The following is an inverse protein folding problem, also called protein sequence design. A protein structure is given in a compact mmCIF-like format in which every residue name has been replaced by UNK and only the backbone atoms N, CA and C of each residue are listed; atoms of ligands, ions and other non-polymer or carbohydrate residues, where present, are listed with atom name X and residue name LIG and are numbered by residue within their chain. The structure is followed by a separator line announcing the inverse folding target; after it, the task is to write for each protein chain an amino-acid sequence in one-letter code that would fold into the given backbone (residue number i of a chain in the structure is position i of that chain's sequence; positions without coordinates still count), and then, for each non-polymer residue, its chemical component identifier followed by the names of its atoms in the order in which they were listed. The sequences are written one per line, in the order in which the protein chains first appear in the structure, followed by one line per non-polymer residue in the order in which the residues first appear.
data_IF_084755418315
#
_entry.id   IF_084755418315
#
_cell.length_a   1.000
_cell.length_b   1.000
_cell.length_c   1.000
_cell.angle_alpha   90.00
_cell.angle_beta   90.00
_cell.angle_gamma   90.00
#
_symmetry.space_group_name_H-M   'P 1'
#
loop_
_entity.id
_entity.type
_entity.pdbx_description
1 polymer ?
#
# COMPACT_ATOMS: atom_id res chain seq x y z
N UNK A 1 -0.35 5.60 10.70
CA UNK A 1 -0.99 4.26 10.67
C UNK A 1 -1.12 5.39 12.53
N UNK A 2 -2.06 5.14 12.85
CA UNK A 2 -2.64 5.22 14.36
C UNK A 2 -3.13 3.87 14.97
N UNK A 3 -2.79 3.68 16.24
CA UNK A 3 -3.36 2.36 16.78
C UNK A 3 -3.78 3.28 18.05
N UNK A 4 -4.48 2.47 18.87
CA UNK A 4 -5.19 2.58 20.23
C UNK A 4 -5.56 1.05 21.19
N UNK A 5 -4.89 1.54 22.26
CA UNK A 5 -4.44 0.44 23.54
C UNK A 5 -5.58 0.54 24.46
N UNK A 6 -6.17 -0.49 24.53
CA UNK A 6 -7.79 -0.48 25.51
C UNK A 6 -7.13 -1.34 27.01
N UNK A 7 -7.61 -0.65 28.32
CA UNK A 7 -7.29 -0.81 29.63
C UNK A 7 -8.46 -2.43 29.92
N UNK A 8 -7.70 -2.42 30.97
CA UNK A 8 -7.62 -3.96 31.40
C UNK A 8 -9.06 -4.64 31.96
N UNK A 9 -10.55 -4.05 32.33
CA UNK A 9 -11.29 -4.16 33.38
C UNK A 9 -12.84 -4.51 32.54
N UNK A 10 -12.72 -4.87 31.23
CA UNK A 10 -14.09 -5.10 30.56
C UNK A 10 -14.27 -6.82 31.56
N UNK A 11 -15.74 -6.95 31.98
CA UNK A 11 -16.17 -7.88 32.41
C UNK A 11 -17.28 -8.73 31.50
N UNK A 12 -17.22 -9.40 30.70
CA UNK A 12 -17.98 -10.55 30.04
C UNK A 12 -19.67 -10.74 30.19
N UNK A 13 -20.69 -10.63 29.61
CA UNK A 13 -22.10 -10.80 29.55
C UNK A 13 -22.56 -11.69 28.14
N UNK A 14 -22.77 -13.13 28.76
CA UNK A 14 -22.98 -14.02 27.14
C UNK A 14 -24.61 -13.71 26.95
N UNK A 15 -25.49 -12.52 27.26
CA UNK A 15 -26.80 -13.14 27.28
C UNK A 15 -27.41 -12.54 25.75
N UNK A 16 -26.47 -11.74 24.82
CA UNK A 16 -26.90 -11.61 23.67
C UNK A 16 -26.34 -12.13 22.92
N UNK A 17 -26.77 -13.49 21.86
CA UNK A 17 -26.61 -13.82 21.11
C UNK A 17 -28.24 -14.07 19.86
N UNK A 18 -28.12 -13.29 19.13
CA UNK A 18 -29.06 -13.61 18.19
C UNK A 18 -28.56 -13.83 16.73
N UNK A 19 -28.85 -14.88 16.51
CA UNK A 19 -27.80 -15.59 15.23
C UNK A 19 -28.65 -15.54 14.00
N UNK A 20 -29.86 -14.77 13.86
CA UNK A 20 -30.49 -14.39 12.39
C UNK A 20 -29.87 -12.82 11.96
N UNK A 21 -29.45 -11.91 12.25
CA UNK A 21 -28.23 -10.53 11.92
C UNK A 21 -26.86 -11.56 12.01
N UNK A 22 -26.42 -11.31 10.70
CA UNK A 22 -24.88 -11.38 10.69
C UNK A 22 -24.02 -10.71 11.56
N UNK A 23 -24.85 -9.84 12.43
CA UNK A 23 -24.09 -8.78 13.47
C UNK A 23 -23.49 -9.71 14.50
N UNK A 24 -21.95 -10.19 14.47
CA UNK A 24 -21.24 -10.38 15.28
C UNK A 24 -20.92 -9.54 16.16
N UNK A 25 -21.50 -9.04 17.21
CA UNK A 25 -21.41 -8.53 18.12
C UNK A 25 -20.65 -9.24 19.50
N UNK A 26 -19.18 -8.89 19.58
CA UNK A 26 -18.36 -9.47 20.44
C UNK A 26 -17.23 -8.56 20.84
N UNK A 27 -17.40 -7.85 22.22
CA UNK A 27 -16.86 -6.65 22.60
C UNK A 27 -15.33 -7.96 23.17
N UNK A 28 -14.00 -7.78 22.83
CA UNK A 28 -12.75 -8.57 23.82
C UNK A 28 -11.71 -8.85 23.08
N UNK A 29 -11.45 -8.37 22.21
CA UNK A 29 -9.81 -8.12 21.52
C UNK A 29 -9.64 -7.31 20.97
N UNK A 30 -8.62 -5.82 21.10
CA UNK A 30 -8.27 -5.05 19.91
C UNK A 30 -7.90 -5.76 18.99
N UNK A 31 -9.06 -6.14 18.09
CA UNK A 31 -8.81 -6.86 16.87
C UNK A 31 -8.24 -5.54 16.09
N UNK A 32 -7.32 -5.90 16.11
CA UNK A 32 -6.03 -4.51 15.08
C UNK A 32 -6.84 -4.56 14.21
N UNK A 33 -7.80 -3.42 13.63
CA UNK A 33 -8.66 -3.32 12.62
C UNK A 33 -7.96 -2.73 11.58
N UNK A 34 -7.39 -3.63 10.27
CA UNK A 34 -6.85 -3.53 8.90
C UNK A 34 -7.53 -3.08 8.21
N UNK A 35 -7.19 -1.57 7.57
CA UNK A 35 -8.14 -1.38 6.63
C UNK A 35 -7.55 -0.62 5.40
N UNK A 36 -7.89 -0.94 4.20
CA UNK A 36 -7.47 0.13 3.28
C UNK A 36 -7.92 1.32 3.04
N UNK A 37 -6.95 2.36 3.39
CA UNK A 37 -7.18 3.81 2.96
C UNK A 37 -7.06 4.23 1.80
N UNK A 38 -6.08 3.64 1.00
CA UNK A 38 -5.91 4.25 -0.88
C UNK A 38 -6.00 3.16 -1.47
N UNK A 39 -6.16 3.18 -2.59
CA UNK A 39 -5.93 2.05 -3.16
C UNK A 39 -5.83 3.02 -5.18
N UNK A 40 -4.68 2.59 -5.60
CA UNK A 40 -4.49 3.39 -6.86
C UNK A 40 -4.10 1.82 -7.86
N UNK A 41 -4.90 2.04 -9.06
CA UNK A 41 -4.58 1.53 -10.33
C UNK A 41 -3.50 1.49 -10.51
N UNK A 42 -2.73 0.24 -11.08
CA UNK A 42 -1.19 -0.24 -11.39
C UNK A 42 -1.42 -0.99 -12.66
N UNK A 43 -0.61 -0.81 -12.95
CA UNK A 43 -0.49 -1.31 -14.79
C UNK A 43 0.28 -3.48 -14.11
N UNK A 44 -0.23 -3.70 -13.99
CA UNK A 44 0.28 -5.57 -13.76
C UNK A 44 0.24 -5.91 -12.43
N UNK A 45 0.91 -6.44 -11.95
CA UNK A 45 1.63 -6.68 -10.29
C UNK A 45 2.38 -6.02 -10.05
N UNK A 46 2.75 -5.73 -8.62
CA UNK A 46 3.20 -4.73 -7.86
C UNK A 46 4.77 -6.13 -7.49
N UNK A 47 5.62 -6.18 -8.45
CA UNK A 47 7.26 -6.83 -7.84
C UNK A 47 7.45 -6.35 -6.72
N UNK A 48 7.59 -5.19 -6.59
CA UNK A 48 8.50 -4.18 -5.53
C UNK A 48 8.18 -2.96 -5.12
N UNK A 49 7.43 -2.30 -4.00
CA UNK A 49 7.04 -0.65 -3.76
C UNK A 49 7.44 -0.14 -2.39
N UNK A 50 8.38 0.87 -2.90
CA UNK A 50 9.05 1.88 -1.79
C UNK A 50 9.45 2.77 -1.56
N UNK A 51 8.84 3.31 -0.27
CA UNK A 51 8.70 4.92 -0.62
C UNK A 51 10.09 5.30 -0.44
N UNK A 52 10.03 7.09 -0.49
CA UNK A 52 11.31 7.74 -0.49
C UNK A 52 11.43 8.30 0.98
N UNK A 53 12.29 7.75 0.89
CA UNK A 53 12.66 8.42 3.12
C UNK A 53 12.55 9.45 2.59
N UNK A 54 12.66 10.65 1.73
CA UNK A 54 12.79 12.21 2.18
C UNK A 54 11.41 12.48 2.07
N UNK A 55 10.37 12.19 1.62
CA UNK A 55 9.17 12.53 1.33
C UNK A 55 8.05 10.58 0.98
N UNK A 56 7.78 10.43 2.44
CA UNK A 56 7.10 9.21 2.42
C UNK A 56 6.26 9.52 0.91
N UNK A 57 4.74 10.76 0.94
CA UNK A 57 3.73 10.21 0.10
C UNK A 57 4.62 9.62 -1.65
N UNK A 58 5.61 10.14 -1.73
CA UNK A 58 6.36 9.21 -2.91
C UNK A 58 6.73 7.77 -2.54
N UNK A 59 6.06 7.03 -3.84
CA UNK A 59 6.30 5.35 -4.24
C UNK A 59 6.92 4.85 -5.09
N UNK A 60 7.82 4.73 -5.16
CA UNK A 60 8.74 4.11 -6.65
C UNK A 60 7.85 2.37 -6.29
N UNK A 61 7.47 1.90 -8.04
CA UNK A 61 7.02 0.82 -8.20
C UNK A 61 7.92 -0.27 -9.30
N UNK A 62 8.04 -1.42 -8.64
CA UNK A 62 8.60 -2.85 -10.04
C UNK A 62 7.07 -3.08 -10.67
N UNK A 63 7.27 -3.09 -11.88
CA UNK A 63 6.33 -3.43 -12.96
C UNK A 63 6.56 -4.67 -13.33
N UNK A 64 5.85 -6.10 -13.41
CA UNK A 64 6.10 -6.48 -14.56
C UNK A 64 6.75 -6.54 -15.96
N UNK A 65 6.80 -5.03 -16.02
CA UNK A 65 7.49 -4.60 -17.60
C UNK A 65 8.80 -4.46 -17.12
N UNK A 66 9.62 -3.37 -18.30
CA UNK A 66 10.68 -2.87 -18.32
C UNK A 66 10.60 -1.67 -17.38
N UNK A 67 9.18 -0.94 -17.33
CA UNK A 67 9.16 0.57 -16.48
C UNK A 67 8.95 0.38 -15.22
N UNK A 68 9.26 1.17 -14.29
CA UNK A 68 9.84 1.91 -12.98
C UNK A 68 8.73 2.92 -12.61
N UNK A 69 7.36 2.48 -11.91
CA UNK A 69 6.63 3.56 -11.87
C UNK A 69 6.71 4.73 -10.80
N UNK A 70 6.66 5.57 -10.50
CA UNK A 70 6.39 6.67 -9.00
C UNK A 70 4.97 7.21 -8.93
N UNK A 71 4.51 7.15 -7.83
CA UNK A 71 3.08 7.66 -7.27
C UNK A 71 3.06 8.68 -6.54
N UNK A 72 2.64 9.54 -6.26
CA UNK A 72 2.79 10.11 -5.10
C UNK A 72 1.38 10.04 -4.49
N UNK A 73 0.74 9.32 -3.50
CA UNK A 73 -0.62 8.79 -3.45
C UNK A 73 -1.50 9.78 -2.75
N UNK A 74 -0.69 11.37 -2.56
CA UNK A 74 -2.06 12.10 -2.04
C UNK A 74 -2.61 12.73 -2.74
N UNK A 75 -2.47 13.25 -4.61
CA UNK A 75 -2.47 13.16 -5.66
C UNK A 75 -3.64 12.59 -6.63
N UNK A 76 -3.97 11.46 -5.95
CA UNK A 76 -5.05 9.93 -6.23
C UNK A 76 -5.98 9.85 -5.15
N UNK A 77 -7.49 9.70 -6.04
CA UNK A 77 -8.38 9.73 -5.02
C UNK A 77 -8.25 8.29 -4.07
N UNK A 78 -8.62 8.09 -2.89
CA UNK A 78 -8.65 7.11 -2.38
C UNK A 78 -9.18 5.69 -2.69
N UNK A 79 -10.42 6.00 -3.61
CA UNK A 79 -10.92 4.81 -4.28
C UNK A 79 -10.34 4.60 -5.98
N UNK A 80 -10.12 3.76 -6.47
CA UNK A 80 -9.77 3.81 -7.76
C UNK A 80 -10.41 4.01 -8.70
N UNK A 81 -9.86 4.72 -9.95
CA UNK A 81 -11.16 4.86 -10.93
C UNK A 81 -11.61 3.53 -11.24
N UNK A 82 -12.93 3.61 -12.14
CA UNK A 82 -13.50 2.28 -12.56
C UNK A 82 -13.04 2.06 -13.41
N UNK A 83 -12.35 2.88 -14.26
CA UNK A 83 -11.58 2.59 -16.02
C UNK A 83 -10.55 1.65 -15.45
N UNK A 84 -9.98 1.34 -14.89
CA UNK A 84 -8.75 0.28 -14.32
C UNK A 84 -7.83 0.91 -15.10
N UNK A 85 -7.64 2.37 -15.36
CA UNK A 85 -6.62 2.93 -15.61
C UNK A 85 -5.35 3.35 -14.99
N UNK A 86 -4.04 2.89 -15.36
CA UNK A 86 -3.15 3.26 -14.42
C UNK A 86 -2.44 4.87 -14.55
N UNK A 87 -2.20 5.43 -13.73
CA UNK A 87 -1.94 7.10 -14.22
C UNK A 87 -0.82 7.19 -13.14
N UNK A 88 0.72 7.01 -13.32
CA UNK A 88 1.37 7.21 -12.73
C UNK A 88 1.99 8.76 -12.54
N UNK A 89 2.72 9.46 -11.63
CA UNK A 89 3.24 10.45 -11.86
C UNK A 89 4.32 10.75 -12.87
N UNK A 90 4.99 9.86 -12.49
CA UNK A 90 6.63 9.54 -13.60
C UNK A 90 6.28 8.02 -13.80
N UNK A 91 7.13 7.83 -15.10
CA UNK A 91 7.09 6.38 -15.69
C UNK A 91 8.90 6.63 -15.72
N UNK A 92 9.07 6.32 -15.66
CA UNK A 92 10.91 5.96 -15.41
C UNK A 92 10.85 4.96 -16.17
N UNK A 93 11.91 5.03 -17.54
CA UNK A 93 12.55 4.16 -18.52
C UNK A 93 14.15 3.73 -18.65
N UNK A 94 14.28 2.45 -19.19
CA UNK A 94 16.01 2.16 -18.96
C UNK A 94 16.09 0.76 -19.26
N UNK A 95 15.13 -0.07 -18.34
CA UNK A 95 16.04 -1.72 -18.48
C UNK A 95 14.65 -2.06 -20.13
N UNK A 96 15.38 -3.22 -20.19
CA UNK A 96 14.53 -3.90 -21.11
C UNK A 96 13.36 -5.02 -21.02
N UNK A 97 13.52 -5.44 -19.15
CA UNK A 97 12.96 -6.53 -18.56
C UNK A 97 12.36 -6.04 -17.46
N UNK A 98 11.41 -6.83 -16.73
CA UNK A 98 11.02 -6.94 -15.30
C UNK A 98 12.40 -6.55 -14.16
N UNK A 99 12.24 -7.14 -13.33
CA UNK A 99 12.68 -7.20 -12.03
C UNK A 99 12.21 -6.63 -10.73
N UNK A 100 13.05 -7.05 -9.61
CA UNK A 100 12.73 -7.10 -8.38
C UNK A 100 13.61 -5.91 -7.44
N UNK A 101 14.67 -4.97 -8.04
CA UNK A 101 15.56 -4.65 -7.35
C UNK A 101 15.04 -3.37 -7.11
N UNK A 102 14.96 -2.42 -6.09
CA UNK A 102 14.58 -1.27 -6.27
C UNK A 102 14.98 -0.21 -4.36
N UNK A 103 15.67 0.43 -4.66
CA UNK A 103 16.45 1.30 -3.54
C UNK A 103 16.49 2.63 -3.60
N UNK A 104 15.89 3.56 -3.23
CA UNK A 104 15.72 4.98 -2.72
C UNK A 104 16.92 5.78 -2.02
N UNK A 105 18.06 6.44 -2.17
CA UNK A 105 19.43 6.89 -1.72
C UNK A 105 18.37 7.45 -0.37
N UNK A 106 19.12 7.19 0.90
CA UNK A 106 18.55 8.52 1.96
C UNK A 106 19.36 9.47 2.00
N UNK A 107 20.38 10.14 1.67
CA UNK A 107 21.08 11.04 1.26
C UNK A 107 20.56 11.96 0.49
N UNK A 108 20.72 11.27 -0.46
CA UNK A 108 19.79 12.31 -1.81
C UNK A 108 18.74 12.12 -2.35
N UNK A 109 17.94 13.45 -2.47
CA UNK A 109 16.08 13.26 -2.53
C UNK A 109 16.32 13.01 -4.78
N UNK A 110 15.39 12.02 -4.53
CA UNK A 110 14.93 11.84 -5.86
C UNK A 110 15.97 10.87 -6.28
N UNK A 111 17.13 10.28 -5.86
CA UNK A 111 18.08 9.29 -6.09
C UNK A 111 17.57 7.78 -6.20
N UNK A 112 17.02 7.29 -7.30
CA UNK A 112 16.45 5.86 -7.22
C UNK A 112 17.60 4.95 -8.35
N UNK A 113 17.58 3.99 -7.08
CA UNK A 113 18.15 2.28 -8.05
C UNK A 113 17.10 1.42 -8.68
N UNK A 114 17.27 0.58 -9.34
CA UNK A 114 16.70 -0.21 -9.95
C UNK A 114 16.82 -1.64 -10.74
N UNK A 115 16.97 -2.49 -10.06
CA UNK A 115 17.61 -3.90 -10.99
C UNK A 115 16.24 -4.17 -11.72
N UNK A 116 16.87 -5.24 -12.90
CA UNK A 116 16.63 -5.92 -13.95
C UNK A 116 17.11 -7.19 -14.58
N UNK A 117 16.02 -7.95 -14.80
CA UNK A 117 16.95 -9.02 -15.35
C UNK A 117 16.95 -9.38 -17.04
N UNK A 118 17.21 -7.90 -17.51
CA UNK A 118 18.17 -7.68 -18.69
C UNK A 118 19.32 -8.11 -18.70
N UNK A 119 19.77 -8.57 -17.90
CA UNK A 119 21.54 -9.25 -17.75
C UNK A 119 21.39 -9.93 -16.90
#
# INVERSE_FOLDING_TARGET
ARVHIPNDDAQFDASHCDSDKGEFGGFGSVTGKIECEIKINHEGEVNRARYMPQNPHIIATKTPSSDVLVFDYTKHPAKPDPSGECNPDLRLRGHQKEGYGLSWNSNLSGHLLSASDDH
#
